data_IF_914472938599
#
_entry.id   IF_914472938599
#
_cell.length_a   1.000
_cell.length_b   1.000
_cell.length_c   1.000
_cell.angle_alpha   90.00
_cell.angle_beta   90.00
_cell.angle_gamma   90.00
#
_symmetry.space_group_name_H-M   'P 1'
#
loop_
_entity.id
_entity.type
_entity.pdbx_description
1 polymer ?
#
# COMPACT_ATOMS: atom_id res chain seq x y z
N UNK A 1 -8.38 10.64 13.34
CA UNK A 1 -8.12 9.96 12.15
C UNK A 1 -7.08 10.16 11.59
N UNK A 2 -6.35 9.40 10.58
CA UNK A 2 -4.95 10.01 9.79
C UNK A 2 -5.39 10.94 8.86
N UNK A 3 -5.20 12.15 8.97
CA UNK A 3 -5.35 13.00 7.20
C UNK A 3 -4.40 12.63 6.60
N UNK A 4 -4.45 11.38 5.28
CA UNK A 4 -3.90 11.10 4.30
C UNK A 4 -2.91 12.38 3.37
N UNK A 5 -3.60 13.15 3.70
CA UNK A 5 -2.20 14.36 3.12
C UNK A 5 -1.17 14.72 3.73
N UNK A 6 -1.50 14.53 5.28
CA UNK A 6 -0.18 14.49 6.08
C UNK A 6 1.19 13.56 6.06
N UNK A 7 0.79 12.37 5.51
CA UNK A 7 1.69 11.50 5.57
C UNK A 7 3.14 12.22 4.83
N UNK A 8 4.02 11.70 5.51
CA UNK A 8 5.58 11.72 5.16
C UNK A 8 5.86 10.14 4.88
N UNK A 9 6.42 10.25 3.06
CA UNK A 9 6.85 9.32 2.33
C UNK A 9 8.46 9.34 3.08
N UNK A 10 8.78 8.01 3.52
CA UNK A 10 10.12 7.54 3.59
C UNK A 10 10.76 7.42 2.69
N UNK A 11 11.98 7.33 2.15
CA UNK A 11 13.20 7.26 1.34
C UNK A 11 12.60 5.90 0.74
N UNK A 12 12.85 4.57 1.46
CA UNK A 12 12.63 3.59 1.91
C UNK A 12 11.44 3.15 0.91
N UNK A 13 10.19 3.64 1.02
CA UNK A 13 9.16 3.40 0.56
C UNK A 13 9.10 3.99 -1.06
N UNK A 14 9.63 5.00 -1.39
CA UNK A 14 10.02 5.91 -2.70
C UNK A 14 11.24 4.48 -2.97
N UNK A 15 12.00 4.39 -2.88
CA UNK A 15 13.17 3.42 -3.32
C UNK A 15 12.45 1.86 -3.49
N UNK A 16 11.44 1.27 -3.01
CA UNK A 16 11.09 0.26 -3.25
C UNK A 16 9.80 0.55 -4.20
N UNK A 17 9.07 1.42 -3.98
CA UNK A 17 7.75 1.94 -5.19
C UNK A 17 8.93 1.87 -6.34
N UNK A 18 10.03 2.34 -6.72
CA UNK A 18 9.89 2.45 -7.74
C UNK A 18 10.85 1.60 -8.30
N UNK A 19 11.29 0.18 -7.67
CA UNK A 19 11.56 -0.89 -8.52
C UNK A 19 10.59 -1.47 -8.71
N UNK A 20 9.48 -1.95 -7.74
CA UNK A 20 8.52 -2.45 -8.08
C UNK A 20 7.71 -1.98 -9.20
N UNK A 21 7.32 -0.71 -9.15
CA UNK A 21 7.12 -0.29 -10.52
C UNK A 21 7.70 0.16 -11.61
N UNK A 22 9.13 -0.42 -11.94
CA UNK A 22 9.76 -0.24 -12.99
C UNK A 22 10.38 1.19 -13.20
N UNK A 23 10.58 2.03 -12.33
CA UNK A 23 10.16 3.54 -12.26
C UNK A 23 11.65 3.78 -12.38
N UNK A 24 12.80 3.10 -12.30
CA UNK A 24 14.30 3.29 -12.09
C UNK A 24 15.09 4.32 -12.57
N UNK A 25 14.44 4.88 -13.77
CA UNK A 25 15.59 6.10 -14.20
C UNK A 25 14.41 7.30 -13.85
N UNK A 26 13.48 7.07 -13.52
CA UNK A 26 12.30 7.99 -13.40
C UNK A 26 13.02 9.13 -11.89
N UNK A 27 12.78 10.44 -11.95
CA UNK A 27 13.27 11.56 -10.62
C UNK A 27 12.80 11.03 -9.69
N UNK A 28 13.40 11.47 -8.35
CA UNK A 28 12.35 10.73 -7.44
C UNK A 28 11.20 11.67 -6.87
N UNK A 29 11.19 12.74 -7.30
CA UNK A 29 9.96 13.73 -7.34
C UNK A 29 8.66 13.23 -7.78
N UNK A 30 8.98 12.99 -8.93
CA UNK A 30 7.74 12.32 -9.99
C UNK A 30 7.37 10.72 -9.24
N UNK A 31 8.35 10.15 -8.97
CA UNK A 31 8.12 9.03 -8.01
C UNK A 31 7.12 8.95 -6.97
N UNK A 32 7.67 9.76 -5.63
CA UNK A 32 6.92 10.31 -4.49
C UNK A 32 5.57 10.81 -4.96
N UNK A 33 5.48 11.88 -5.97
CA UNK A 33 4.36 12.06 -6.63
C UNK A 33 3.27 11.30 -6.71
N UNK A 34 3.71 10.11 -7.80
CA UNK A 34 2.77 9.38 -8.17
C UNK A 34 2.56 8.18 -6.86
N UNK A 35 3.12 7.92 -5.98
CA UNK A 35 3.34 7.26 -4.72
C UNK A 35 2.13 7.87 -3.47
N UNK A 36 2.51 9.31 -3.49
CA UNK A 36 1.23 10.12 -3.01
C UNK A 36 -0.13 10.13 -3.59
N UNK A 37 -0.42 10.13 -5.22
CA UNK A 37 -1.47 10.08 -6.07
C UNK A 37 -2.49 8.51 -5.38
N UNK A 38 -1.41 7.36 -5.55
CA UNK A 38 -2.15 6.23 -5.11
C UNK A 38 -2.45 5.64 -4.12
N UNK A 39 -1.36 6.28 -2.67
CA UNK A 39 -2.05 6.24 -1.84
C UNK A 39 -2.99 7.10 -1.22
N UNK A 40 -3.66 8.24 -1.78
CA UNK A 40 -4.84 9.23 -1.20
C UNK A 40 -6.05 8.47 -1.93
N UNK A 41 -5.78 7.83 -3.14
CA UNK A 41 -6.74 7.00 -3.99
C UNK A 41 -7.40 5.84 -3.21
N UNK A 42 -6.14 5.45 -1.93
CA UNK A 42 -6.63 4.21 -1.65
C UNK A 42 -7.65 3.50 -0.36
N UNK A 43 -7.63 2.86 0.13
CA UNK A 43 -8.86 2.46 1.43
C UNK A 43 -8.00 1.72 2.62
N UNK A 44 -7.75 1.85 3.66
CA UNK A 44 -7.74 1.66 4.92
C UNK A 44 -8.37 -0.21 4.81
N UNK A 45 -7.67 -0.88 5.14
CA UNK A 45 -7.14 -2.24 5.16
C UNK A 45 -8.04 -2.59 6.18
N UNK A 46 -9.35 -3.77 5.87
CA UNK A 46 -9.65 -4.59 6.84
C UNK A 46 -9.04 -5.86 7.72
N UNK A 47 -8.78 -5.54 9.42
CA UNK A 47 -8.31 -6.52 9.63
C UNK A 47 -8.45 -7.78 9.37
N UNK A 48 -7.64 -8.68 8.71
CA UNK A 48 -7.60 -10.16 8.12
C UNK A 48 -6.99 -10.59 8.91
N UNK A 49 -6.32 -12.33 8.87
CA UNK A 49 -5.74 -13.25 9.31
C UNK A 49 -4.33 -12.56 8.92
N UNK A 50 -3.90 -12.82 7.76
CA UNK A 50 -2.85 -12.60 7.24
C UNK A 50 -2.25 -10.92 7.65
N UNK A 51 -3.12 -10.34 8.42
CA UNK A 51 -2.66 -8.90 8.29
C UNK A 51 -1.72 -8.89 10.17
N UNK A 52 -3.47 -9.72 10.41
CA UNK A 52 -2.59 -9.93 12.01
C UNK A 52 -1.69 -10.64 12.40
N UNK A 53 -1.15 -11.65 11.65
CA UNK A 53 0.13 -12.47 11.79
C UNK A 53 1.37 -11.37 11.45
N UNK A 54 0.87 -10.57 10.05
CA UNK A 54 2.24 -9.08 10.40
C UNK A 54 2.27 -7.94 11.35
N UNK A 55 1.28 -8.16 12.20
CA UNK A 55 1.11 -7.00 13.36
C UNK A 55 1.94 -7.90 14.52
N UNK A 56 1.66 -9.31 14.44
CA UNK A 56 2.82 -10.30 15.32
C UNK A 56 3.74 -10.04 15.18
N UNK A 57 4.30 -10.54 14.20
CA UNK A 57 5.66 -10.56 13.88
C UNK A 57 6.45 -9.07 13.22
N UNK A 58 5.58 -8.27 13.46
CA UNK A 58 6.59 -7.01 13.33
C UNK A 58 6.14 -6.07 14.64
N UNK A 59 6.67 -7.04 15.90
CA UNK A 59 6.45 -7.01 17.42
C UNK A 59 5.59 -5.91 18.04
N UNK A 60 4.13 -6.10 17.15
CA UNK A 60 3.15 -5.19 18.01
C UNK A 60 2.93 -3.82 17.71
N UNK A 61 3.81 -3.27 16.67
CA UNK A 61 4.09 -1.76 16.62
C UNK A 61 2.73 -1.34 15.94
N UNK A 62 1.68 -0.37 16.21
CA UNK A 62 0.70 0.32 15.48
C UNK A 62 0.93 0.69 14.35
N UNK A 63 0.74 0.24 13.20
CA UNK A 63 0.85 0.18 11.72
C UNK A 63 -0.83 0.49 11.21
N UNK A 64 -1.00 1.33 10.50
CA UNK A 64 -2.19 1.23 9.17
C UNK A 64 -1.83 0.57 8.13
N UNK A 65 -2.48 -0.26 7.85
CA UNK A 65 -2.49 -0.63 6.33
C UNK A 65 -3.82 0.07 5.51
N UNK A 66 -3.03 0.29 4.21
CA UNK A 66 -4.18 0.78 3.21
C UNK A 66 -3.74 0.18 1.88
N UNK A 67 -4.88 -0.21 1.16
CA UNK A 67 -4.83 -0.93 0.04
C UNK A 67 -5.30 -0.28 -1.62
N UNK A 68 -4.54 -0.02 -2.65
CA UNK A 68 -4.96 0.57 -3.98
C UNK A 68 -4.34 -0.48 -4.80
N UNK A 69 -5.66 -1.59 -5.65
CA UNK A 69 -5.45 -2.37 -6.08
C UNK A 69 -4.40 -3.49 -5.79
N UNK A 70 -3.09 -4.20 -6.95
CA UNK A 70 -2.40 -4.18 -6.00
C UNK A 70 -1.32 -3.98 -5.19
N UNK A 71 -1.10 -2.18 -5.10
CA UNK A 71 -0.26 -1.83 -4.06
C UNK A 71 -1.03 -2.08 -2.58
N UNK A 72 -0.04 -2.29 -1.80
CA UNK A 72 -0.39 -2.24 -0.15
C UNK A 72 0.78 -1.30 0.28
N UNK A 73 0.02 -0.35 1.62
CA UNK A 73 1.12 0.97 1.97
C UNK A 73 0.61 0.68 3.47
N UNK A 74 1.95 0.95 4.15
CA UNK A 74 2.27 0.68 5.66
C UNK A 74 2.38 1.64 6.29
N UNK A 75 2.07 2.22 6.45
CA UNK A 75 1.81 3.71 7.51
C UNK A 75 2.11 3.27 9.50
N UNK A 76 3.70 4.17 9.75
CA UNK A 76 3.43 3.50 11.16
C UNK A 76 3.92 5.08 11.41
N UNK A 77 2.96 6.02 12.66
CA UNK A 77 3.29 7.19 12.77
C UNK A 77 3.12 8.46 12.16
N UNK A 78 2.59 8.55 11.26
CA UNK A 78 2.26 9.03 9.91
C UNK A 78 3.12 8.90 8.95
N UNK A 79 4.57 8.25 9.11
CA UNK A 79 5.50 8.01 8.04
C UNK A 79 4.68 6.53 7.36
N UNK A 80 4.81 6.34 5.70
CA UNK A 80 4.87 5.84 4.95
C UNK A 80 6.13 5.01 5.11
N UNK A 81 6.76 4.10 5.72
CA UNK A 81 7.64 3.32 6.12
C UNK A 81 7.36 2.48 4.72
N UNK A 82 6.67 1.50 4.41
CA UNK A 82 7.02 0.62 2.57
C UNK A 82 5.80 0.57 2.27
N UNK A 83 5.93 0.04 1.10
CA UNK A 83 4.61 -0.02 0.09
C UNK A 83 5.30 -1.33 -0.76
N UNK A 84 3.78 -2.51 -0.88
CA UNK A 84 4.30 -3.80 -1.13
C UNK A 84 3.26 -3.71 -2.67
N UNK A 85 3.72 -4.58 -3.68
CA UNK A 85 2.97 -4.47 -4.72
C UNK A 85 2.42 -6.48 -4.31
N UNK A 86 1.23 -6.67 -4.45
CA UNK A 86 0.96 -7.77 -4.19
C UNK A 86 0.97 -8.74 -5.53
N UNK A 87 1.30 -9.15 -5.90
CA UNK A 87 1.89 -10.13 -7.57
C UNK A 87 0.37 -11.57 -7.62
N UNK A 88 0.03 -12.16 -6.11
CA UNK A 88 -0.53 -12.94 -6.15
C UNK A 88 -2.16 -12.94 -5.79
N UNK A 89 -2.72 -11.83 -6.34
CA UNK A 89 -3.78 -11.72 -6.20
C UNK A 89 -4.86 -12.35 -6.89
N UNK A 90 -5.58 -13.61 -6.81
CA UNK A 90 -6.10 -14.49 -7.02
C UNK A 90 -7.26 -13.87 -8.03
N UNK A 91 -7.22 -13.76 -9.57
CA UNK A 91 -8.68 -12.95 -10.19
C UNK A 91 -9.64 -13.48 -9.19
N UNK A 92 -10.25 -12.42 -8.94
CA UNK A 92 -11.82 -12.48 -8.22
C UNK A 92 -12.50 -13.06 -9.88
N UNK A 93 -12.96 -14.46 -9.55
CA UNK A 93 -13.53 -14.64 -10.48
C UNK A 93 -15.41 -14.21 -10.15
N UNK A 94 -15.43 -13.52 -11.00
CA UNK A 94 -16.96 -12.26 -10.64
C UNK A 94 -17.44 -13.84 -11.33
N UNK A 95 -18.49 -14.12 -10.43
CA UNK A 95 -19.73 -15.34 -10.47
C UNK A 95 -20.12 -14.56 -11.42
N UNK A 96 -20.50 -14.66 -12.84
CA UNK A 96 -21.44 -14.18 -13.63
C UNK A 96 -22.91 -14.43 -12.76
N UNK A 97 -23.63 -13.76 -12.64
CA UNK A 97 -25.10 -13.54 -12.18
C UNK A 97 -25.67 -13.85 -13.39
N UNK A 98 -26.42 -15.68 -13.28
CA UNK A 98 -27.14 -15.41 -14.48
C UNK A 98 -28.40 -14.59 -14.42
N UNK A 99 -28.61 -14.22 -15.54
CA UNK A 99 -30.04 -13.73 -15.93
C UNK A 99 -30.96 -14.71 -16.20
N UNK A 100 -31.82 -14.55 -15.01
CA UNK A 100 -32.93 -15.47 -15.64
C UNK A 100 -33.50 -14.86 -16.30
#
# INVERSE_FOLDING_TARGET
MLQKGQVVISRHAVDKFRNEANLVNTREEVVRRELRKLFLRSRKEKLTPGLIKRIIDNNFKDAAYYRKGKWRFVICNNVMVTCERNIFSKPVRRRRRGKK
#
